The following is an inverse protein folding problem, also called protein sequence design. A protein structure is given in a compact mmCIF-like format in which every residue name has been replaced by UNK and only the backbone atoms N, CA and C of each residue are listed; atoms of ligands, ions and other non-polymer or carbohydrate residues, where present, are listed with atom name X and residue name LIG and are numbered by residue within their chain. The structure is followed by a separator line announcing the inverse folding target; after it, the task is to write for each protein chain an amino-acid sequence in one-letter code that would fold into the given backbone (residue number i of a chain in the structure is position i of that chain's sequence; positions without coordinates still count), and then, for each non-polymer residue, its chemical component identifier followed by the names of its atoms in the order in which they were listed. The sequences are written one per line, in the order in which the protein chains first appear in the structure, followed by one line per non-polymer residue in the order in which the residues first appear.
data_IF_519273410104
#
_entry.id   IF_519273410104
#
_cell.length_a   1.000
_cell.length_b   1.000
_cell.length_c   1.000
_cell.angle_alpha   90.00
_cell.angle_beta   90.00
_cell.angle_gamma   90.00
#
_symmetry.space_group_name_H-M   'P 1'
#
loop_
_entity.id
_entity.type
_entity.pdbx_description
1 polymer ?
#
# COMPACT_ATOMS: atom_id res chain seq x y z
N UNK A 1 -0.65 8.86 0.87
CA UNK A 1 -1.53 8.61 1.02
C UNK A 1 -2.39 8.15 -0.03
N UNK A 2 -3.08 6.83 0.45
CA UNK A 2 -3.60 6.36 -1.26
C UNK A 2 -5.59 6.30 -0.25
N UNK A 3 -6.46 6.42 -1.54
CA UNK A 3 -8.01 6.01 -1.25
C UNK A 3 -8.18 5.61 -2.10
N UNK A 4 -9.55 4.51 -1.10
CA UNK A 4 -10.22 3.89 -2.80
C UNK A 4 -11.55 4.52 -2.18
N UNK A 5 -12.28 4.73 -3.33
CA UNK A 5 -14.14 5.05 -3.38
C UNK A 5 -14.52 4.05 -3.89
N UNK A 6 -15.69 3.64 -3.73
CA UNK A 6 -16.60 2.88 -3.84
C UNK A 6 -18.09 3.23 -2.96
N UNK A 7 -19.14 3.21 -3.95
CA UNK A 7 -20.57 3.27 -3.51
C UNK A 7 -20.65 4.84 -3.00
N UNK A 8 -20.27 6.05 -3.53
CA UNK A 8 -20.11 7.43 -3.17
C UNK A 8 -19.48 7.27 -1.49
N UNK A 9 -18.41 6.40 -1.35
CA UNK A 9 -17.70 6.23 0.05
C UNK A 9 -16.53 5.69 0.34
N UNK A 10 -15.70 6.27 0.96
CA UNK A 10 -14.34 5.63 1.36
C UNK A 10 -14.69 3.93 1.68
N UNK A 11 -14.06 3.37 0.38
CA UNK A 11 -14.10 1.76 0.61
C UNK A 11 -12.72 1.47 1.34
N UNK A 12 -11.61 2.21 1.13
CA UNK A 12 -10.14 1.58 1.99
C UNK A 12 -8.85 2.72 1.88
N UNK A 13 -8.28 2.80 2.93
CA UNK A 13 -7.50 3.77 2.73
C UNK A 13 -5.66 3.23 2.78
N UNK A 14 -4.60 3.21 2.51
CA UNK A 14 -3.13 2.98 2.59
C UNK A 14 -2.10 4.16 2.61
N UNK A 15 -1.23 4.49 4.05
CA UNK A 15 -0.84 5.15 4.00
C UNK A 15 0.64 4.82 3.14
N UNK A 16 1.40 5.74 2.82
CA UNK A 16 2.27 5.93 1.76
C UNK A 16 3.55 6.72 1.85
N UNK A 17 4.62 6.25 2.22
CA UNK A 17 6.00 7.31 2.79
C UNK A 17 6.84 6.73 2.18
N UNK A 18 7.66 7.91 0.77
CA UNK A 18 9.14 7.72 0.11
C UNK A 18 9.88 8.00 0.88
N UNK A 19 10.51 7.37 1.44
CA UNK A 19 12.38 7.17 2.13
C UNK A 19 13.30 7.35 1.40
N UNK A 20 14.09 8.62 1.46
CA UNK A 20 15.26 8.61 0.91
C UNK A 20 16.53 7.95 1.60
N UNK A 21 17.13 6.84 0.57
CA UNK A 21 17.94 5.71 1.42
C UNK A 21 19.21 5.63 0.60
N UNK A 22 20.26 6.06 1.44
CA UNK A 22 21.76 5.62 1.22
C UNK A 22 22.31 4.44 -0.07
N UNK A 23 21.67 3.35 0.95
CA UNK A 23 21.95 2.29 -0.21
C UNK A 23 21.27 2.38 -1.61
N UNK A 24 21.74 1.01 -2.51
CA UNK A 24 21.09 1.05 -3.89
C UNK A 24 21.39 2.17 -4.57
N UNK A 25 22.49 2.97 -4.32
CA UNK A 25 22.91 4.04 -5.35
C UNK A 25 22.00 5.16 -5.07
N UNK A 26 21.54 5.48 -3.77
CA UNK A 26 20.64 6.60 -3.56
C UNK A 26 19.37 6.21 -3.72
N UNK A 27 18.74 5.32 -4.36
CA UNK A 27 17.56 5.04 -4.98
C UNK A 27 16.42 5.12 -3.35
N UNK A 28 15.16 5.51 -3.39
CA UNK A 28 14.48 5.47 -2.73
C UNK A 28 13.63 4.60 -2.35
N UNK A 29 13.18 4.04 -0.87
CA UNK A 29 12.12 2.88 -0.76
C UNK A 29 10.66 3.44 -0.82
N UNK A 30 9.97 2.92 -1.44
CA UNK A 30 8.00 3.26 -0.89
C UNK A 30 8.16 2.65 0.59
N UNK A 31 7.40 3.00 1.49
CA UNK A 31 6.69 2.23 2.63
C UNK A 31 5.33 2.40 2.41
N UNK A 32 4.76 1.50 2.38
CA UNK A 32 3.18 0.90 2.66
C UNK A 32 2.71 0.59 4.00
N UNK A 33 1.84 1.50 4.61
CA UNK A 33 1.57 1.19 6.18
C UNK A 33 -0.47 1.39 6.17
N UNK A 34 -0.66 0.94 7.18
CA UNK A 34 -2.04 1.22 7.40
C UNK A 34 -3.23 0.52 6.09
N UNK A 35 -2.96 -0.22 5.44
CA UNK A 35 -3.27 -0.74 4.25
C UNK A 35 -5.04 -1.44 5.00
N UNK A 36 -6.27 -0.48 5.25
CA UNK A 36 -7.52 -0.88 5.70
C UNK A 36 -8.30 -0.92 4.59
N UNK A 37 -9.34 -1.74 4.80
CA UNK A 37 -10.65 -2.08 3.55
C UNK A 37 -11.71 -1.78 4.67
N UNK A 38 -12.59 -1.08 4.34
CA UNK A 38 -13.75 -1.22 5.19
C UNK A 38 -14.83 -2.33 5.44
N UNK A 39 -15.47 -2.91 6.27
CA UNK A 39 -15.62 -4.42 6.29
C UNK A 39 -16.72 -4.54 5.10
N UNK A 40 -17.89 -3.66 4.93
CA UNK A 40 -18.59 -3.26 3.49
C UNK A 40 -18.06 -3.86 2.41
N UNK A 41 -16.84 -3.46 1.84
CA UNK A 41 -15.99 -3.61 0.54
C UNK A 41 -15.30 -4.64 0.77
N UNK A 42 -15.28 -5.38 2.08
CA UNK A 42 -13.90 -6.08 1.74
C UNK A 42 -14.50 -7.37 1.10
N UNK A 43 -13.03 -8.40 0.29
CA UNK A 43 -13.30 -9.54 -0.69
C UNK A 43 -13.76 -9.12 -1.74
N UNK A 44 -13.68 -7.87 -2.50
CA UNK A 44 -14.06 -7.28 -3.50
C UNK A 44 -12.77 -6.61 -4.78
N UNK A 45 -11.68 -7.04 -3.97
CA UNK A 45 -10.57 -6.68 -4.43
C UNK A 45 -9.90 -4.63 -3.97
N UNK A 46 -10.52 -4.28 -3.34
CA UNK A 46 -9.92 -3.13 -2.75
C UNK A 46 -8.69 -3.40 -2.78
N UNK A 47 -8.15 -3.82 -1.36
CA UNK A 47 -7.09 -3.65 -1.39
C UNK A 47 -6.06 -4.04 -2.09
N UNK A 48 -6.41 -5.10 -2.47
CA UNK A 48 -5.07 -5.14 -4.48
C UNK A 48 -5.13 -3.67 -4.91
N UNK A 49 -6.57 -2.99 -5.41
CA UNK A 49 -6.65 -1.90 -5.97
C UNK A 49 -5.82 -0.89 -5.21
N UNK A 50 -5.44 -0.77 -3.77
CA UNK A 50 -4.73 0.23 -3.64
C UNK A 50 -3.11 -0.34 -3.41
N UNK A 51 -2.91 -1.35 -3.35
CA UNK A 51 -1.41 -1.68 -3.18
C UNK A 51 -1.04 -2.14 -4.82
N UNK A 52 -1.59 -2.17 -6.00
CA UNK A 52 -1.41 -1.55 -7.13
C UNK A 52 -1.17 -0.37 -7.61
N UNK A 53 -1.88 0.55 -6.91
CA UNK A 53 -1.78 2.12 -6.78
C UNK A 53 -0.37 2.53 -6.21
N UNK A 54 -0.41 2.12 -4.79
CA UNK A 54 1.20 2.29 -4.13
C UNK A 54 2.41 1.13 -5.58
N UNK A 55 2.50 0.97 -5.60
CA UNK A 55 3.23 0.03 -6.56
C UNK A 55 3.61 1.17 -8.16
N UNK A 56 2.53 1.34 -8.47
CA UNK A 56 2.35 2.88 -9.45
C UNK A 56 3.07 4.13 -8.68
N UNK A 57 2.78 4.51 -7.54
CA UNK A 57 3.18 5.34 -6.81
C UNK A 57 4.75 4.85 -6.76
N UNK A 58 5.27 4.00 -6.15
CA UNK A 58 6.55 3.91 -5.80
C UNK A 58 7.18 3.90 -7.30
N UNK A 59 6.96 3.70 -8.24
CA UNK A 59 7.48 3.77 -9.75
C UNK A 59 7.73 5.07 -10.00
N UNK A 60 6.41 5.90 -10.25
CA UNK A 60 6.49 7.18 -10.76
C UNK A 60 7.69 8.15 -9.50
N UNK A 61 7.71 7.81 -8.13
CA UNK A 61 8.47 8.45 -7.41
C UNK A 61 10.15 7.70 -7.73
N UNK A 62 10.51 7.08 -8.12
CA UNK A 62 11.27 6.64 -8.83
C UNK A 62 11.96 5.28 -7.58
N UNK A 63 11.57 5.36 -6.74
CA UNK A 63 11.78 4.26 -5.61
C UNK A 63 11.93 2.75 -6.67
N UNK A 64 12.51 2.01 -5.89
CA UNK A 64 13.58 0.87 -6.49
C UNK A 64 12.87 -0.26 -5.69
N UNK A 65 12.18 -0.25 -4.48
CA UNK A 65 10.84 -1.41 -4.13
C UNK A 65 10.08 -0.61 -3.44
N UNK A 66 8.87 -1.39 -3.12
CA UNK A 66 8.01 -1.12 -2.34
C UNK A 66 8.06 -1.92 -0.98
N UNK A 67 7.97 -1.61 0.43
CA UNK A 67 7.52 -2.29 1.14
C UNK A 67 6.72 -2.08 2.31
N UNK A 68 5.52 -3.25 2.47
CA UNK A 68 4.98 -3.31 3.79
C UNK A 68 4.90 -4.26 4.48
N UNK A 69 5.50 -3.54 5.97
CA UNK A 69 5.75 -4.45 7.48
C UNK A 69 4.38 -5.34 7.33
N UNK A 70 4.35 -6.44 7.90
CA UNK A 70 3.06 -7.12 8.11
C UNK A 70 3.47 -6.92 9.73
N UNK A 71 2.10 -7.41 10.38
CA UNK A 71 2.29 -7.83 12.20
C UNK A 71 2.90 -9.53 11.81
N UNK A 72 3.53 -10.15 13.02
CA UNK A 72 3.37 -11.31 12.94
C UNK A 72 2.15 -12.21 13.46
N UNK A 73 1.03 -11.96 13.11
CA UNK A 73 -0.50 -12.51 13.24
C UNK A 73 -0.41 -13.08 11.89
N UNK A 74 -1.12 -14.69 12.00
CA UNK A 74 -1.44 -15.45 10.99
C UNK A 74 -2.95 -15.35 10.64
N UNK A 75 -2.95 -14.40 10.82
CA UNK A 75 -4.34 -13.32 9.58
C UNK A 75 -3.95 -12.59 8.37
N UNK A 76 -2.13 -12.38 8.51
CA UNK A 76 -1.69 -11.24 7.91
C UNK A 76 -1.35 -11.92 6.85
N UNK A 77 -0.50 -12.92 6.39
CA UNK A 77 -0.22 -13.60 5.51
C UNK A 77 -1.01 -14.25 4.06
N UNK A 78 -2.24 -14.16 4.29
CA UNK A 78 -3.42 -14.35 3.79
C UNK A 78 -3.84 -13.09 2.68
N UNK A 79 -3.73 -12.30 2.48
CA UNK A 79 -3.71 -10.61 2.25
C UNK A 79 -2.96 -10.71 0.78
N UNK A 80 -1.61 -11.08 1.12
CA UNK A 80 -0.48 -10.63 0.31
C UNK A 80 0.06 -12.17 -0.18
#
# INVERSE_FOLDING_TARGET
MLVAEGDGAVAGTADCIVMPNLTRGGWAILFVENVVVADRFQRRGVGRQLMEAAVRLGESAGCYKVQLPAADDEYVHRFY
#
